data_IF_962900253154
#
_entry.id   IF_962900253154
#
_cell.length_a   1.000
_cell.length_b   1.000
_cell.length_c   1.000
_cell.angle_alpha   90.00
_cell.angle_beta   90.00
_cell.angle_gamma   90.00
#
_symmetry.space_group_name_H-M   'P 1'
#
loop_
_entity.id
_entity.type
_entity.pdbx_description
1 polymer ?
#
# COMPACT_ATOMS: atom_id res chain seq x y z
N UNK A 1 -18.91 -10.05 -6.08
CA UNK A 1 -18.80 -9.98 -4.63
C UNK A 1 -17.90 -8.93 -3.84
N UNK A 2 -18.39 -9.10 -2.45
CA UNK A 2 -17.73 -8.15 -1.67
C UNK A 2 -16.78 -9.07 -0.95
N UNK A 3 -15.94 -8.83 -0.31
CA UNK A 3 -14.42 -9.49 0.63
C UNK A 3 -14.73 -8.61 1.16
N UNK A 4 -14.69 -9.59 2.44
CA UNK A 4 -14.29 -9.07 3.95
C UNK A 4 -13.13 -9.63 4.61
N UNK A 5 -12.67 -8.78 4.99
CA UNK A 5 -10.89 -8.07 5.78
C UNK A 5 -11.00 -8.25 6.83
N UNK A 6 -10.16 -8.87 8.16
CA UNK A 6 -10.09 -9.61 8.81
C UNK A 6 -9.58 -8.37 9.62
N UNK A 7 -8.48 -7.92 8.76
CA UNK A 7 -7.35 -6.84 9.59
C UNK A 7 -6.72 -5.67 8.54
N UNK A 8 -6.63 -4.59 8.98
CA UNK A 8 -6.18 -3.26 7.67
C UNK A 8 -5.09 -3.81 7.18
N UNK A 9 -4.23 -4.34 7.58
CA UNK A 9 -2.90 -4.87 6.84
C UNK A 9 -3.63 -5.74 5.31
N UNK A 10 -4.44 -6.43 5.74
CA UNK A 10 -4.78 -7.58 4.66
C UNK A 10 -4.99 -6.45 3.21
N UNK A 11 -5.36 -4.85 3.45
CA UNK A 11 -5.86 -4.46 2.20
C UNK A 11 -5.05 -3.55 1.92
N UNK A 12 -3.53 -3.79 2.23
CA UNK A 12 -2.26 -3.16 1.89
C UNK A 12 -1.84 -3.38 0.64
N UNK A 13 -1.78 -2.85 -0.31
CA UNK A 13 -0.72 -3.36 -1.62
C UNK A 13 -2.08 -4.13 -2.51
N UNK A 14 -3.25 -4.03 -1.88
CA UNK A 14 -4.27 -5.00 -2.81
C UNK A 14 -5.17 -3.80 -3.95
N UNK A 15 -4.24 -2.55 -4.48
CA UNK A 15 -4.64 -1.64 -5.38
C UNK A 15 -4.95 -1.82 -6.54
N UNK A 16 -6.08 -1.02 -7.28
CA UNK A 16 -6.79 -1.19 -8.63
C UNK A 16 -5.64 -0.88 -9.18
N UNK A 17 -5.85 -1.17 -10.54
CA UNK A 17 -5.18 -0.75 -12.04
C UNK A 17 -6.81 0.14 -12.58
N UNK A 18 -5.88 1.13 -12.88
CA UNK A 18 -6.43 2.30 -13.81
C UNK A 18 -6.13 2.79 -15.52
N UNK A 19 -7.19 2.22 -15.92
CA UNK A 19 -6.13 2.43 -17.90
C UNK A 19 -6.79 3.99 -18.03
N UNK A 20 -5.58 4.69 -18.32
CA UNK A 20 -6.15 5.91 -18.88
C UNK A 20 -6.28 6.37 -20.24
N UNK A 21 -7.50 5.64 -20.77
CA UNK A 21 -7.82 5.55 -21.88
C UNK A 21 -8.06 6.98 -22.91
N UNK A 22 -8.37 8.10 -22.15
CA UNK A 22 -8.34 9.45 -23.06
C UNK A 22 -7.27 9.76 -23.26
N UNK A 23 -6.27 9.55 -22.11
CA UNK A 23 -4.47 9.84 -22.77
C UNK A 23 -4.25 9.11 -23.98
N UNK A 24 -4.38 7.66 -24.15
CA UNK A 24 -4.18 6.91 -24.73
C UNK A 24 -4.59 7.71 -26.24
N UNK A 25 -5.85 8.18 -26.20
CA UNK A 25 -6.55 8.35 -27.69
C UNK A 25 -5.63 9.77 -28.17
N UNK A 26 -5.98 10.75 -26.94
CA UNK A 26 -5.09 12.19 -27.10
C UNK A 26 -3.93 12.05 -27.70
N UNK A 27 -2.40 11.16 -27.19
CA UNK A 27 -1.43 10.82 -27.54
C UNK A 27 -0.91 9.77 -29.09
N UNK A 28 -2.04 8.92 -29.32
CA UNK A 28 -2.25 8.28 -30.45
C UNK A 28 -1.40 7.34 -30.35
N UNK A 29 -1.52 7.10 -29.06
CA UNK A 29 -0.16 5.83 -28.69
C UNK A 29 -1.03 4.51 -28.95
N UNK A 30 0.30 3.29 -29.20
CA UNK A 30 -0.41 2.01 -29.39
C UNK A 30 -0.29 0.72 -28.27
N UNK A 31 -0.74 1.56 -27.36
CA UNK A 31 -0.75 0.74 -26.20
C UNK A 31 -1.15 0.90 -24.99
N UNK A 32 -1.36 -0.19 -24.11
CA UNK A 32 -2.02 0.26 -22.84
C UNK A 32 -1.46 1.10 -22.18
N UNK A 33 -2.21 1.73 -21.35
CA UNK A 33 -1.22 2.69 -20.26
C UNK A 33 -1.61 2.92 -18.84
N UNK A 34 -1.54 1.86 -17.91
CA UNK A 34 -1.86 1.40 -16.88
C UNK A 34 -1.43 2.57 -15.32
N UNK A 35 -2.23 3.32 -15.06
CA UNK A 35 -1.58 3.36 -13.73
C UNK A 35 -2.16 2.92 -12.11
N UNK A 36 -1.18 2.16 -11.67
CA UNK A 36 -1.55 1.81 -10.09
C UNK A 36 -1.70 2.74 -9.17
N UNK A 37 -3.34 2.80 -8.75
CA UNK A 37 -3.45 3.86 -7.39
C UNK A 37 -2.96 3.28 -6.08
N UNK A 38 -2.36 4.37 -5.43
CA UNK A 38 -1.37 3.58 -4.57
C UNK A 38 -1.81 4.50 -3.32
N UNK A 39 -2.96 5.91 -3.93
CA UNK A 39 -2.95 6.52 -3.23
C UNK A 39 -4.81 5.72 -2.09
N UNK A 40 -5.17 4.69 -2.69
CA UNK A 40 -6.27 3.37 -2.18
C UNK A 40 -5.82 2.78 -0.96
N UNK A 41 -4.57 2.52 -1.06
CA UNK A 41 -4.16 1.91 0.65
C UNK A 41 -4.62 2.54 1.53
N UNK A 42 -4.64 1.90 2.61
CA UNK A 42 -5.69 2.47 3.89
C UNK A 42 -5.14 3.86 4.41
N UNK A 43 -3.76 3.79 4.43
CA UNK A 43 -3.23 5.04 5.09
C UNK A 43 -3.36 6.47 3.87
N UNK A 44 -3.43 6.02 2.29
CA UNK A 44 -3.54 6.51 0.91
C UNK A 44 -1.92 6.44 0.21
N UNK A 45 -1.16 5.97 0.26
CA UNK A 45 0.22 6.06 0.27
C UNK A 45 0.79 5.07 -0.26
N UNK A 46 1.78 4.58 -1.13
CA UNK A 46 2.90 3.61 -1.04
C UNK A 46 3.28 3.37 0.10
N UNK A 47 3.39 4.24 1.26
CA UNK A 47 4.37 4.12 2.19
C UNK A 47 3.47 2.65 3.20
N UNK A 48 2.04 2.80 2.98
CA UNK A 48 1.14 1.67 3.24
C UNK A 48 2.48 0.62 3.22
N UNK A 49 3.12 0.28 2.20
CA UNK A 49 3.53 -1.06 1.71
C UNK A 49 5.18 -1.10 2.46
N UNK A 50 5.70 -0.39 2.27
CA UNK A 50 6.68 -0.05 3.22
C UNK A 50 6.60 -0.31 4.73
N UNK A 51 5.97 0.47 5.92
CA UNK A 51 5.85 0.05 7.25
C UNK A 51 5.02 -1.06 7.36
N UNK A 52 4.48 -1.93 6.47
CA UNK A 52 3.86 -3.33 6.53
C UNK A 52 5.04 -4.16 6.70
N UNK A 53 6.31 -3.94 5.50
CA UNK A 53 7.33 -4.62 5.13
C UNK A 53 8.33 -4.99 6.58
N UNK A 54 8.84 -3.41 6.82
CA UNK A 54 9.41 -3.43 7.91
C UNK A 54 9.07 -3.55 8.79
N UNK A 55 7.49 -3.74 9.97
CA UNK A 55 6.87 -4.56 10.93
C UNK A 55 7.09 -5.78 10.42
N UNK A 56 6.48 -6.64 9.39
CA UNK A 56 7.20 -7.99 9.08
C UNK A 56 8.29 -8.67 9.29
N UNK A 57 9.67 -8.07 9.49
CA UNK A 57 10.85 -8.05 8.88
C UNK A 57 11.25 -7.93 10.36
N UNK A 58 11.15 -6.98 11.19
CA UNK A 58 10.78 -6.70 12.62
C UNK A 58 10.66 -7.89 13.43
N UNK A 59 9.13 -8.35 13.19
CA UNK A 59 8.45 -9.36 13.59
C UNK A 59 9.67 -11.09 13.79
N UNK A 60 9.57 -10.77 12.21
CA UNK A 60 10.15 -12.31 11.88
C UNK A 60 12.05 -12.20 12.42
N UNK A 61 12.45 -11.27 12.57
CA UNK A 61 14.03 -11.18 13.24
C UNK A 61 13.50 -11.15 14.60
N UNK A 62 12.56 -11.23 15.51
CA UNK A 62 12.78 -10.87 16.61
C UNK A 62 12.88 -9.82 17.37
N UNK A 63 12.99 -8.36 16.56
CA UNK A 63 13.33 -7.83 17.08
C UNK A 63 11.93 -6.99 17.73
N UNK A 64 10.80 -7.40 17.58
CA UNK A 64 9.50 -6.71 18.00
C UNK A 64 8.34 -8.10 18.12
N UNK A 65 7.37 -8.05 19.29
CA UNK A 65 6.71 -9.08 19.18
C UNK A 65 5.02 -8.25 19.50
N UNK A 66 4.29 -8.67 18.76
CA UNK A 66 2.79 -8.66 19.25
C UNK A 66 2.19 -8.42 20.84
N UNK A 67 1.90 -7.36 21.21
CA UNK A 67 1.00 -7.39 22.61
C UNK A 67 1.97 -7.94 23.71
N UNK A 68 3.51 -7.47 23.00
CA UNK A 68 4.65 -7.67 23.93
C UNK A 68 5.28 -6.16 24.73
N UNK A 69 4.17 -4.63 24.31
CA UNK A 69 4.41 -4.11 25.07
C UNK A 69 5.58 -2.81 23.92
N UNK A 70 5.67 -3.09 23.14
CA UNK A 70 6.64 -2.26 22.35
C UNK A 70 6.38 -0.91 21.71
N UNK A 71 6.59 -0.12 21.75
CA UNK A 71 6.15 1.42 21.50
C UNK A 71 7.48 1.27 19.66
N UNK A 72 6.33 1.55 18.84
CA UNK A 72 7.16 2.31 17.61
C UNK A 72 7.16 3.71 17.80
N UNK A 73 8.69 4.03 17.10
CA UNK A 73 8.47 5.65 17.17
C UNK A 73 8.89 5.43 15.47
N UNK A 74 8.73 6.88 14.89
CA UNK A 74 9.01 7.30 13.63
C UNK A 74 8.77 8.47 13.52
N UNK A 75 10.13 9.27 13.08
CA UNK A 75 10.32 10.59 12.98
C UNK A 75 9.29 10.95 11.04
N UNK A 76 8.52 11.35 11.56
CA UNK A 76 7.73 11.81 9.68
C UNK A 76 7.56 13.36 9.79
N UNK A 77 7.71 13.49 8.39
CA UNK A 77 7.73 14.39 8.20
C UNK A 77 6.00 15.14 7.71
N UNK A 78 5.49 14.22 8.21
CA UNK A 78 3.70 14.32 7.61
C UNK A 78 2.81 13.87 6.95
N UNK A 79 3.57 13.27 6.01
CA UNK A 79 3.48 12.49 4.20
C UNK A 79 2.84 11.40 5.06
#
# INVERSE_FOLDING_TARGET
MSAVYASIDQLIGHTPLLELTQLEREANVNARVLVKLERQNPAGSVKDRVALNMLNEAEAAGLIAPHDGYTIIEPTSGN
#
